data_IF_980503240081
#
_entry.id   IF_980503240081
#
_cell.length_a   1.000
_cell.length_b   1.000
_cell.length_c   1.000
_cell.angle_alpha   90.00
_cell.angle_beta   90.00
_cell.angle_gamma   90.00
#
_symmetry.space_group_name_H-M   'P 1'
#
loop_
_entity.id
_entity.type
_entity.pdbx_description
1 polymer ?
#
# COMPACT_ATOMS: atom_id res chain seq x y z
N UNK A 1 -12.39 -7.88 7.52
CA UNK A 1 -11.24 -7.00 6.80
C UNK A 1 -10.21 -6.22 8.01
N UNK A 2 -9.16 -6.22 7.67
CA UNK A 2 -8.30 -5.91 8.95
C UNK A 2 -7.90 -4.29 8.62
N UNK A 3 -8.22 -4.05 7.51
CA UNK A 3 -7.56 -2.41 7.17
C UNK A 3 -6.14 -2.14 7.28
N UNK A 4 -5.23 -3.23 7.11
CA UNK A 4 -4.12 -3.02 7.16
C UNK A 4 -3.12 -2.46 6.07
N UNK A 5 -2.60 -1.35 6.02
CA UNK A 5 -1.49 -0.78 5.26
C UNK A 5 0.07 -0.52 5.42
N UNK A 6 0.65 -0.25 4.42
CA UNK A 6 2.05 0.15 4.57
C UNK A 6 2.30 1.46 3.89
N UNK A 7 2.89 2.29 4.55
CA UNK A 7 3.64 3.59 4.35
C UNK A 7 4.77 3.93 3.82
N UNK A 8 5.27 4.50 2.90
CA UNK A 8 6.57 4.22 2.62
C UNK A 8 6.75 5.66 2.70
N UNK A 9 7.49 6.38 3.33
CA UNK A 9 8.38 7.70 3.90
C UNK A 9 9.61 7.98 2.89
N UNK A 10 9.45 9.29 1.94
CA UNK A 10 10.73 9.50 1.23
C UNK A 10 11.51 10.32 1.90
N UNK A 11 12.95 10.03 2.06
CA UNK A 11 14.17 10.12 3.20
C UNK A 11 14.55 11.17 1.77
N UNK A 12 15.33 11.91 2.47
CA UNK A 12 16.33 12.83 1.51
C UNK A 12 17.22 12.31 0.46
N UNK A 13 17.46 11.14 0.59
CA UNK A 13 18.51 10.24 -0.26
C UNK A 13 17.40 9.52 -1.62
N UNK A 14 16.73 9.89 -1.56
CA UNK A 14 15.30 9.09 -2.25
C UNK A 14 15.12 7.93 -1.93
N UNK A 15 15.50 6.85 -1.35
CA UNK A 15 14.80 6.08 -0.64
C UNK A 15 13.38 6.47 0.58
N UNK A 16 13.03 5.16 0.71
CA UNK A 16 11.85 5.37 1.79
C UNK A 16 12.31 4.28 3.18
N UNK A 17 11.36 4.83 3.81
CA UNK A 17 11.12 4.38 5.56
C UNK A 17 9.87 3.65 5.41
N UNK A 18 9.78 2.63 5.43
CA UNK A 18 8.66 1.68 5.26
C UNK A 18 8.38 1.86 6.81
N UNK A 19 6.63 2.03 7.28
CA UNK A 19 6.27 1.92 8.21
C UNK A 19 4.90 1.20 7.82
N UNK A 20 4.10 0.48 9.01
CA UNK A 20 3.04 0.18 9.34
C UNK A 20 1.76 1.01 9.54
N UNK A 21 0.73 0.37 9.50
CA UNK A 21 -0.89 0.91 9.83
C UNK A 21 -1.41 0.08 9.68
N UNK A 22 -2.23 -0.29 11.19
CA UNK A 22 -3.19 -1.19 11.46
C UNK A 22 -4.27 -1.31 10.94
N UNK A 23 -4.87 -0.03 10.57
CA UNK A 23 -6.42 0.66 10.23
C UNK A 23 -5.83 1.69 8.96
N UNK A 24 -4.71 1.56 8.43
CA UNK A 24 -4.45 2.58 7.09
C UNK A 24 -5.50 2.25 6.27
N UNK A 25 -6.11 1.06 5.95
CA UNK A 25 -6.62 1.18 4.53
C UNK A 25 -7.92 1.73 4.78
N UNK A 26 -8.42 1.73 5.82
CA UNK A 26 -9.84 2.56 6.40
C UNK A 26 -10.23 3.58 5.68
N UNK A 27 -10.90 3.43 4.62
CA UNK A 27 -11.44 4.91 3.81
C UNK A 27 -10.56 5.74 3.36
N UNK A 28 -9.00 5.06 3.15
CA UNK A 28 -7.83 5.54 2.30
C UNK A 28 -7.62 7.14 3.27
N UNK A 29 -8.38 7.26 4.63
CA UNK A 29 -8.14 8.56 5.72
C UNK A 29 -6.97 9.12 5.92
N UNK A 30 -5.87 8.31 5.86
CA UNK A 30 -4.68 8.60 5.88
C UNK A 30 -3.89 9.59 4.76
N UNK A 31 -4.90 9.35 3.94
CA UNK A 31 -4.18 10.55 3.15
C UNK A 31 -4.39 12.17 3.32
N UNK A 32 -5.33 12.27 4.27
CA UNK A 32 -5.52 13.59 4.86
C UNK A 32 -5.39 13.90 6.31
N UNK A 33 -4.65 12.62 6.48
CA UNK A 33 -4.18 13.02 7.90
C UNK A 33 -2.63 12.98 8.29
N UNK A 34 -2.11 12.68 6.89
CA UNK A 34 -0.81 12.54 7.20
C UNK A 34 -0.37 13.64 6.70
N UNK A 35 -0.12 14.66 7.66
CA UNK A 35 0.23 16.49 6.95
C UNK A 35 1.72 16.40 8.31
N UNK A 36 2.17 17.68 8.12
CA UNK A 36 4.02 18.00 8.11
C UNK A 36 3.37 18.17 10.01
N UNK A 37 2.30 18.95 10.50
CA UNK A 37 1.56 19.17 12.12
C UNK A 37 1.80 17.55 12.31
N UNK A 38 0.87 16.23 11.57
CA UNK A 38 0.87 15.38 12.06
C UNK A 38 1.22 13.75 11.17
N UNK A 39 2.61 13.69 11.50
CA UNK A 39 3.37 13.04 9.92
C UNK A 39 3.31 11.26 10.02
N UNK A 40 2.80 11.67 11.16
CA UNK A 40 2.05 9.54 11.35
C UNK A 40 0.63 9.71 11.74
N UNK A 41 -0.35 10.81 11.36
CA UNK A 41 -1.60 10.91 11.87
C UNK A 41 -1.41 10.66 13.30
N UNK A 42 -1.18 10.92 13.96
CA UNK A 42 -1.58 11.42 15.93
C UNK A 42 -3.17 12.55 15.74
N UNK A 43 -3.68 11.66 16.54
CA UNK A 43 -5.07 12.58 17.10
C UNK A 43 -4.76 13.59 17.31
N UNK A 44 -3.99 14.37 17.95
CA UNK A 44 -3.84 15.79 18.33
C UNK A 44 -2.67 16.26 17.82
N UNK A 45 -2.96 17.53 17.00
CA UNK A 45 -1.78 18.03 16.15
C UNK A 45 -0.54 18.55 17.24
N UNK A 46 0.51 18.97 16.68
CA UNK A 46 1.15 19.51 16.92
C UNK A 46 2.30 18.59 18.05
N UNK A 47 2.02 17.04 17.97
CA UNK A 47 3.00 16.85 18.69
C UNK A 47 4.73 16.87 18.26
N UNK A 48 5.41 17.71 18.79
CA UNK A 48 6.75 17.89 18.81
C UNK A 48 7.67 17.06 18.57
N UNK A 49 7.54 15.54 19.51
CA UNK A 49 8.07 14.78 19.38
C UNK A 49 7.99 13.97 18.18
N UNK A 50 6.91 13.47 17.39
CA UNK A 50 6.41 13.14 15.69
C UNK A 50 6.89 13.62 15.49
N UNK A 51 6.74 15.15 15.16
CA UNK A 51 7.81 15.87 14.12
C UNK A 51 9.38 15.73 13.76
N UNK A 52 9.52 15.74 15.05
CA UNK A 52 11.35 15.83 15.60
C UNK A 52 11.71 13.99 15.05
N UNK A 53 11.05 12.99 15.38
CA UNK A 53 11.40 11.88 14.78
C UNK A 53 10.93 11.09 12.90
N UNK A 54 10.22 12.19 12.66
CA UNK A 54 10.07 12.27 11.13
C UNK A 54 11.23 13.14 10.63
N UNK A 55 11.62 14.04 10.83
CA UNK A 55 12.37 14.67 10.46
C UNK A 55 13.84 14.05 10.61
N UNK A 56 14.01 13.51 11.87
CA UNK A 56 15.68 12.34 11.72
C UNK A 56 15.12 11.17 10.64
N UNK A 57 14.25 10.78 11.05
CA UNK A 57 14.02 9.75 9.58
C UNK A 57 13.99 10.06 8.55
N UNK A 58 13.60 11.35 8.29
CA UNK A 58 13.67 11.47 6.65
C UNK A 58 15.25 12.17 5.90
N UNK A 59 16.28 12.30 7.00
CA UNK A 59 17.39 13.12 6.81
C UNK A 59 18.68 12.22 7.61
N UNK A 60 18.11 10.84 7.92
CA UNK A 60 19.01 9.20 8.32
C UNK A 60 19.93 9.43 6.95
N UNK A 61 21.48 9.54 7.11
CA UNK A 61 22.10 9.18 5.95
C UNK A 61 22.34 7.44 5.92
N UNK A 62 22.33 6.67 7.18
CA UNK A 62 22.51 5.08 7.07
C UNK A 62 21.06 4.54 7.32
N UNK A 63 21.36 3.35 7.28
CA UNK A 63 20.14 2.65 7.62
C UNK A 63 19.70 2.05 9.47
N UNK A 64 20.45 3.18 10.00
CA UNK A 64 19.70 2.97 11.39
C UNK A 64 18.47 3.87 11.95
N UNK A 65 17.61 3.35 12.38
CA UNK A 65 16.55 4.09 13.34
C UNK A 65 17.10 4.72 14.23
N UNK A 66 16.61 6.11 14.10
CA UNK A 66 17.00 7.16 15.58
C UNK A 66 16.31 6.41 16.37
N UNK A 67 17.63 5.84 17.68
CA UNK A 67 16.74 5.49 18.72
C UNK A 67 16.17 6.91 19.95
N UNK A 68 15.13 6.92 19.64
CA UNK A 68 14.36 8.27 20.23
C UNK A 68 14.92 7.70 21.66
N UNK A 69 15.70 8.71 22.04
CA UNK A 69 16.02 8.64 23.54
C UNK A 69 15.00 9.61 24.56
N UNK A 70 13.67 9.19 24.23
CA UNK A 70 12.46 9.99 24.30
C UNK A 70 11.52 9.05 24.83
N UNK A 71 11.47 9.46 26.53
CA UNK A 71 10.57 8.21 27.27
C UNK A 71 8.82 8.98 27.23
N UNK A 72 9.26 10.18 25.97
CA UNK A 72 7.72 10.17 25.84
C UNK A 72 7.72 10.58 24.65
N UNK A 73 6.68 9.94 24.21
CA UNK A 73 4.62 9.99 24.28
C UNK A 73 3.92 8.52 24.15
N UNK A 74 3.47 8.02 25.01
CA UNK A 74 2.51 7.14 24.66
C UNK A 74 0.98 7.57 23.85
N UNK A 75 1.43 8.80 23.12
CA UNK A 75 0.32 9.16 22.05
C UNK A 75 -0.15 8.15 20.81
N UNK A 76 -1.16 7.77 21.09
CA UNK A 76 -1.37 6.94 19.65
C UNK A 76 -1.42 7.38 18.30
N UNK A 77 -0.41 6.62 17.41
CA UNK A 77 -0.63 7.48 16.21
C UNK A 77 -0.98 6.43 14.81
N UNK A 78 -2.23 7.09 14.10
CA UNK A 78 -2.63 5.99 13.00
C UNK A 78 -1.52 5.11 12.01
N UNK A 79 0.22 5.87 11.99
CA UNK A 79 0.84 4.95 11.22
C UNK A 79 2.29 4.62 12.68
N UNK A 80 2.46 3.31 12.67
CA UNK A 80 3.77 3.02 13.77
C UNK A 80 4.70 4.03 13.35
N UNK A 81 5.56 4.63 14.15
CA UNK A 81 6.74 5.59 14.30
C UNK A 81 7.58 5.00 13.89
N UNK A 82 7.62 3.39 14.36
CA UNK A 82 8.96 3.09 14.05
C UNK A 82 8.82 2.24 13.01
N UNK A 83 9.76 2.63 11.96
CA UNK A 83 9.87 2.08 10.84
C UNK A 83 9.90 0.02 10.99
N UNK A 84 9.69 -0.53 10.08
CA UNK A 84 9.59 -2.11 9.71
C UNK A 84 10.72 -2.23 8.81
N UNK A 85 11.19 -1.29 8.04
CA UNK A 85 12.48 -1.16 7.55
C UNK A 85 12.60 -0.08 6.78
N UNK A 86 13.87 0.61 6.63
CA UNK A 86 14.74 1.40 6.15
C UNK A 86 15.05 1.42 5.21
N UNK A 87 15.28 3.04 4.13
CA UNK A 87 16.37 3.16 3.10
C UNK A 87 16.26 1.79 1.98
N UNK A 88 15.09 1.67 1.27
CA UNK A 88 14.18 0.43 0.77
C UNK A 88 13.94 2.01 -0.74
N UNK A 89 14.16 1.25 -1.64
CA UNK A 89 13.75 1.20 -3.08
C UNK A 89 12.14 1.37 -2.92
N UNK A 90 11.72 1.55 -3.94
CA UNK A 90 10.14 1.68 -4.03
C UNK A 90 9.83 0.47 -4.76
N UNK A 91 10.55 0.13 -5.76
CA UNK A 91 10.79 -1.87 -6.09
C UNK A 91 11.16 -2.38 -5.04
N UNK A 92 11.85 -2.25 -4.41
CA UNK A 92 11.82 -3.16 -3.20
C UNK A 92 10.82 -3.54 -2.34
N UNK A 93 10.21 -2.39 -2.00
CA UNK A 93 8.73 -2.19 -1.25
C UNK A 93 8.02 -3.28 -1.81
N UNK A 94 7.69 -3.02 -2.65
CA UNK A 94 6.58 -3.70 -4.02
C UNK A 94 7.10 -4.92 -4.30
N UNK A 95 8.36 -5.47 -3.63
CA UNK A 95 8.59 -6.93 -4.65
C UNK A 95 8.75 -7.97 -3.35
N UNK A 96 8.82 -7.26 -2.23
CA UNK A 96 9.60 -8.34 -1.31
C UNK A 96 8.62 -7.73 -0.08
N UNK A 97 8.10 -6.46 0.38
CA UNK A 97 7.24 -6.39 1.78
C UNK A 97 5.67 -5.74 1.43
N UNK A 98 5.30 -5.63 0.39
CA UNK A 98 3.45 -5.79 0.41
C UNK A 98 3.21 -7.07 0.39
N UNK A 99 2.91 -7.47 1.34
CA UNK A 99 1.75 -8.65 0.89
C UNK A 99 0.39 -8.13 0.62
N UNK A 100 0.65 -8.45 -0.87
CA UNK A 100 -0.96 -8.11 -1.61
C UNK A 100 -2.32 -9.02 -0.98
N UNK A 101 -2.33 -10.37 -0.40
CA UNK A 101 -3.14 -10.76 0.36
C UNK A 101 -3.72 -9.79 1.95
N UNK A 102 -2.73 -9.53 2.22
CA UNK A 102 -3.04 -9.24 3.76
C UNK A 102 -3.28 -7.99 3.62
N UNK A 103 -2.35 -6.65 3.10
CA UNK A 103 -2.50 -5.34 3.04
C UNK A 103 -3.28 -4.60 1.99
N UNK A 104 -4.65 -3.81 2.40
CA UNK A 104 -5.39 -3.33 1.60
C UNK A 104 -5.07 -2.20 1.16
N UNK A 105 -3.97 -1.66 1.61
CA UNK A 105 -3.73 -0.39 0.84
C UNK A 105 -1.77 0.29 1.14
N UNK A 106 -1.30 0.83 0.47
CA UNK A 106 -0.31 0.96 0.29
C UNK A 106 -0.11 2.66 -0.41
N UNK A 107 0.99 3.67 0.85
CA UNK A 107 0.92 5.11 0.61
C UNK A 107 2.19 5.31 0.46
N UNK A 108 2.64 6.37 -0.21
CA UNK A 108 3.81 6.75 -0.57
C UNK A 108 3.43 8.50 -0.08
N UNK A 109 4.75 8.31 0.91
CA UNK A 109 4.56 9.92 1.30
C UNK A 109 5.64 10.73 0.67
N UNK A 110 5.73 11.98 0.50
CA UNK A 110 6.74 12.44 -0.44
C UNK A 110 6.66 14.07 0.96
N UNK A 111 7.93 15.08 1.27
CA UNK A 111 7.86 15.95 1.25
C UNK A 111 8.05 17.23 0.28
N UNK A 112 7.37 18.12 -0.03
CA UNK A 112 7.37 19.08 -1.07
C UNK A 112 7.96 20.48 0.28
N UNK A 113 8.65 20.83 0.35
CA UNK A 113 9.42 21.70 1.01
C UNK A 113 8.27 22.19 2.30
N UNK A 114 6.92 22.24 2.51
CA UNK A 114 5.89 22.83 2.81
C UNK A 114 4.76 22.16 3.56
N UNK A 115 4.99 20.59 2.44
CA UNK A 115 3.59 19.54 2.98
C UNK A 115 4.25 18.63 2.18
N UNK A 116 3.31 17.68 3.03
CA UNK A 116 3.37 16.44 2.69
C UNK A 116 2.76 15.81 1.63
N UNK A 117 2.78 15.73 -0.08
CA UNK A 117 2.56 14.96 -0.98
C UNK A 117 1.94 13.50 -0.30
N UNK A 118 0.64 12.43 -0.53
CA UNK A 118 0.55 11.58 0.06
C UNK A 118 0.06 10.92 -0.92
N UNK A 119 0.49 9.72 -1.61
CA UNK A 119 -0.38 8.92 -2.99
C UNK A 119 -0.79 7.81 -2.03
N UNK A 120 -2.21 7.34 -2.43
CA UNK A 120 -2.86 6.39 -2.14
C UNK A 120 -2.70 5.25 -3.08
N UNK A 121 -2.61 3.80 -2.85
CA UNK A 121 -3.10 2.65 -3.55
C UNK A 121 -3.40 1.63 -2.85
N UNK A 122 -4.60 1.47 -3.79
CA UNK A 122 -5.39 0.13 -3.74
C UNK A 122 -4.38 -1.23 -3.93
N UNK A 123 -4.41 -2.09 -3.28
CA UNK A 123 -3.23 -3.41 -3.39
C UNK A 123 -4.54 -4.18 -3.78
N UNK A 124 -4.17 -4.87 -4.45
CA UNK A 124 -4.99 -6.28 -5.34
C UNK A 124 -4.12 -7.78 -5.63
N UNK A 125 -4.85 -8.41 -5.21
CA UNK A 125 -3.69 -9.85 -4.76
C UNK A 125 -4.55 -10.91 -5.94
N UNK A 126 -3.57 -11.31 -6.76
CA UNK A 126 -4.27 -11.93 -8.44
C UNK A 126 -4.25 -13.92 -7.55
N UNK A 127 -3.86 -14.28 -6.63
CA UNK A 127 -3.87 -15.55 -6.75
C UNK A 127 -5.28 -15.97 -6.47
N UNK A 128 -5.68 -17.16 -7.01
CA UNK A 128 -6.81 -17.08 -7.41
C UNK A 128 -7.93 -18.67 -6.39
N UNK A 129 -6.53 -19.09 -5.50
CA UNK A 129 -7.13 -20.11 -4.60
C UNK A 129 -8.91 -20.13 -3.84
N UNK A 130 -8.62 -18.87 -3.68
CA UNK A 130 -10.19 -18.45 -3.07
C UNK A 130 -11.60 -17.91 -3.81
N UNK A 131 -11.41 -18.36 -5.32
CA UNK A 131 -12.62 -17.94 -6.25
C UNK A 131 -12.70 -19.46 -7.54
N UNK A 132 -11.27 -20.47 -7.19
CA UNK A 132 -10.83 -21.54 -8.18
C UNK A 132 -10.79 -22.92 -7.46
N UNK A 133 -11.22 -24.03 -7.42
CA UNK A 133 -10.92 -25.20 -6.57
C UNK A 133 -9.70 -25.47 -7.35
N UNK A 134 -9.50 -25.46 -8.83
CA UNK A 134 -8.49 -26.37 -9.19
C UNK A 134 -7.22 -25.42 -9.51
N UNK A 135 -7.29 -24.06 -8.68
CA UNK A 135 -6.29 -23.07 -8.81
C UNK A 135 -5.40 -23.72 -8.02
N UNK A 136 -3.92 -23.39 -7.68
CA UNK A 136 -2.58 -23.71 -6.56
C UNK A 136 -2.49 -22.30 -5.72
N UNK A 137 -1.92 -22.56 -4.76
CA UNK A 137 -2.06 -21.63 -3.80
C UNK A 137 -0.88 -20.83 -4.55
N UNK A 138 -1.14 -19.13 -4.12
CA UNK A 138 -0.06 -18.61 -4.92
C UNK A 138 1.02 -17.51 -3.84
N UNK A 139 1.66 -17.39 -3.77
CA UNK A 139 2.62 -16.85 -2.74
C UNK A 139 1.65 -15.17 -2.12
N UNK A 140 1.76 -14.92 -1.65
CA UNK A 140 1.37 -13.00 -0.89
C UNK A 140 1.83 -12.26 -1.35
N UNK A 141 3.54 -12.30 -1.07
CA UNK A 141 3.85 -11.10 -1.45
C UNK A 141 4.71 -11.83 -3.07
N UNK A 142 4.79 -10.28 -3.30
CA UNK A 142 5.37 -10.07 -5.16
C UNK A 142 4.34 -10.85 -5.93
N UNK A 143 2.97 -10.91 -5.84
CA UNK A 143 1.70 -11.61 -6.85
C UNK A 143 0.58 -10.74 -6.83
N UNK A 144 0.77 -9.87 -7.12
CA UNK A 144 -0.65 -8.73 -7.00
C UNK A 144 0.03 -7.21 -8.15
N UNK A 145 -1.27 -6.10 -7.98
CA UNK A 145 -1.28 -5.18 -8.55
C UNK A 145 -1.27 -4.07 -7.24
N UNK A 146 -0.50 -2.91 -7.56
CA UNK A 146 -1.08 -1.86 -6.91
C UNK A 146 -1.85 -0.57 -7.96
N UNK A 147 -2.81 -0.08 -7.75
CA UNK A 147 -3.58 0.82 -8.55
C UNK A 147 -3.81 2.45 -7.85
N UNK A 148 -3.69 3.38 -8.09
CA UNK A 148 -3.85 4.45 -7.78
C UNK A 148 -5.30 5.10 -7.49
N UNK A 149 -5.61 5.67 -6.41
CA UNK A 149 -6.61 5.79 -6.28
C UNK A 149 -7.12 7.29 -6.81
N UNK A 150 -8.12 7.58 -7.52
CA UNK A 150 -8.49 8.83 -7.76
C UNK A 150 -9.51 9.71 -6.76
N UNK A 151 -9.50 10.74 -6.81
CA UNK A 151 -9.68 11.38 -5.20
C UNK A 151 -10.65 12.64 -6.02
N UNK A 152 -12.07 13.51 -5.19
CA UNK A 152 -12.48 13.87 -5.50
C UNK A 152 -12.94 14.91 -3.61
N UNK A 153 -12.94 16.04 -3.92
CA UNK A 153 -13.12 17.16 -2.99
C UNK A 153 -12.48 16.60 -1.30
N UNK A 154 -11.53 15.84 -1.40
CA UNK A 154 -10.54 14.97 -0.31
C UNK A 154 -11.05 13.45 -0.31
N UNK A 155 -12.15 13.09 -0.39
CA UNK A 155 -12.71 11.71 -0.59
C UNK A 155 -12.32 10.61 -1.98
N UNK A 156 -12.43 9.58 -1.63
CA UNK A 156 -11.48 8.64 -2.51
C UNK A 156 -12.82 8.43 -3.47
N UNK A 157 -13.11 8.16 -4.88
CA UNK A 157 -13.78 7.97 -5.89
C UNK A 157 -13.75 6.77 -6.38
N UNK A 158 -15.24 6.05 -6.49
CA UNK A 158 -14.83 4.93 -6.95
C UNK A 158 -14.52 3.89 -6.41
N UNK A 159 -13.82 4.17 -5.09
CA UNK A 159 -12.72 2.73 -4.67
C UNK A 159 -13.81 1.48 -4.54
N UNK A 160 -14.88 1.42 -3.83
CA UNK A 160 -15.59 0.38 -3.95
C UNK A 160 -16.07 -0.29 -5.05
N UNK A 161 -16.19 0.84 -6.15
CA UNK A 161 -16.46 0.14 -7.51
C UNK A 161 -15.42 -0.76 -7.84
N UNK A 162 -14.64 0.24 -8.15
CA UNK A 162 -13.43 -0.64 -8.65
C UNK A 162 -12.64 -1.91 -7.83
N UNK A 163 -12.66 -2.17 -6.62
CA UNK A 163 -12.71 -3.48 -6.02
C UNK A 163 -13.98 -3.98 -6.14
N UNK A 164 -15.27 -4.04 -6.22
CA UNK A 164 -15.99 -4.57 -6.92
C UNK A 164 -15.77 -5.34 -8.22
N UNK A 165 -15.18 -4.45 -8.99
CA UNK A 165 -14.88 -5.12 -10.43
C UNK A 165 -14.08 -5.72 -10.46
N UNK A 166 -13.01 -5.70 -9.63
CA UNK A 166 -11.96 -6.26 -9.52
C UNK A 166 -12.15 -7.68 -8.85
N UNK A 167 -12.91 -7.83 -8.01
CA UNK A 167 -13.23 -9.14 -7.33
C UNK A 167 -14.26 -10.04 -8.30
N UNK A 168 -14.77 -9.33 -8.99
CA UNK A 168 -15.62 -9.76 -9.96
C UNK A 168 -14.93 -10.57 -11.28
N UNK A 169 -14.01 -9.75 -11.64
CA UNK A 169 -13.05 -9.88 -12.77
C UNK A 169 -12.38 -11.42 -12.19
N UNK A 170 -11.71 -11.53 -10.94
CA UNK A 170 -11.39 -12.63 -10.32
C UNK A 170 -11.95 -13.97 -10.45
N UNK A 171 -13.24 -13.88 -9.90
CA UNK A 171 -14.01 -14.76 -9.98
C UNK A 171 -14.39 -15.28 -11.34
N UNK A 172 -14.51 -14.24 -12.47
CA UNK A 172 -14.73 -14.91 -13.74
C UNK A 172 -13.63 -15.99 -14.46
N UNK A 173 -12.53 -15.33 -14.30
CA UNK A 173 -11.12 -16.10 -14.08
C UNK A 173 -10.79 -17.62 -13.43
N UNK A 174 -11.52 -17.63 -12.46
CA UNK A 174 -11.26 -18.69 -11.32
C UNK A 174 -12.67 -19.44 -12.24
N UNK A 175 -13.92 -19.49 -12.17
CA UNK A 175 -14.83 -20.11 -13.19
C UNK A 175 -14.51 -20.71 -13.89
N UNK A 176 -14.07 -19.99 -14.94
CA UNK A 176 -13.15 -20.17 -16.83
C UNK A 176 -11.75 -21.60 -15.94
N UNK A 177 -11.11 -20.89 -15.15
CA UNK A 177 -9.94 -22.05 -14.68
C UNK A 177 -10.47 -23.18 -14.18
N UNK A 178 -11.33 -23.24 -13.41
CA UNK A 178 -11.85 -24.38 -13.46
C UNK A 178 -12.89 -25.43 -14.32
N UNK A 179 -13.11 -24.74 -15.48
CA UNK A 179 -14.36 -24.82 -16.49
C UNK A 179 -13.06 -25.86 -17.65
N UNK A 180 -11.61 -25.31 -17.49
CA UNK A 180 -10.59 -25.77 -18.72
C UNK A 180 -10.98 -24.90 -19.39
N UNK A 181 -11.21 -23.54 -19.51
CA UNK A 181 -10.93 -22.38 -20.66
C UNK A 181 -9.26 -21.93 -20.78
N UNK A 182 -9.14 -22.33 -19.63
CA UNK A 182 -7.37 -22.13 -19.81
C UNK A 182 -7.17 -23.21 -19.36
N UNK A 183 -5.41 -23.23 -20.09
CA UNK A 183 -4.61 -24.78 -19.90
C UNK A 183 -3.89 -24.22 -18.86
N UNK A 184 -3.58 -23.05 -18.38
CA UNK A 184 -2.63 -23.43 -16.56
C UNK A 184 -2.99 -22.19 -16.30
N UNK A 185 -2.85 -22.13 -14.65
CA UNK A 185 -2.62 -21.16 -14.06
C UNK A 185 -2.26 -19.88 -14.33
N UNK A 186 -0.98 -19.49 -15.09
CA UNK A 186 -0.43 -18.79 -15.61
C UNK A 186 -0.94 -17.73 -16.99
N UNK A 187 -2.16 -18.92 -17.52
CA UNK A 187 -2.85 -18.48 -19.00
C UNK A 187 -4.28 -17.65 -18.34
N UNK A 188 -4.84 -18.49 -16.94
CA UNK A 188 -5.73 -17.25 -16.40
C UNK A 188 -5.35 -15.92 -15.91
N UNK A 189 -3.81 -15.88 -15.10
CA UNK A 189 -3.28 -14.80 -14.32
C UNK A 189 -2.87 -14.21 -15.71
N UNK A 190 -2.62 -14.50 -16.58
CA UNK A 190 -1.95 -13.70 -18.04
C UNK A 190 -3.19 -12.85 -18.17
N UNK A 191 -4.05 -13.38 -18.34
CA UNK A 191 -5.60 -13.20 -18.48
C UNK A 191 -5.77 -12.20 -17.58
N UNK A 192 -6.11 -12.43 -16.43
CA UNK A 192 -6.54 -11.26 -15.26
C UNK A 192 -5.76 -9.83 -15.23
N UNK A 193 -4.30 -10.11 -15.21
CA UNK A 193 -3.56 -8.90 -15.07
C UNK A 193 -3.87 -7.96 -16.62
N UNK A 194 -4.05 -8.73 -17.90
CA UNK A 194 -4.22 -8.33 -18.82
C UNK A 194 -5.61 -7.21 -18.88
N UNK A 195 -6.93 -7.76 -18.31
CA UNK A 195 -7.96 -7.00 -18.44
C UNK A 195 -8.41 -6.45 -17.52
N UNK A 196 -7.08 -6.72 -15.58
CA UNK A 196 -7.35 -5.68 -14.73
C UNK A 196 -6.61 -4.29 -15.68
N UNK A 197 -5.44 -4.21 -15.84
CA UNK A 197 -4.96 -3.27 -16.82
C UNK A 197 -5.99 -2.04 -17.70
N UNK A 198 -7.00 -3.29 -18.65
CA UNK A 198 -7.53 -2.69 -19.32
C UNK A 198 -8.49 -1.65 -18.84
N UNK A 199 -9.00 -2.18 -17.88
CA UNK A 199 -10.12 -2.02 -16.68
C UNK A 199 -9.64 -0.57 -15.50
N UNK A 200 -8.25 -0.44 -15.59
CA UNK A 200 -7.21 0.47 -14.82
C UNK A 200 -6.95 1.66 -15.53
N UNK A 201 -6.83 1.42 -16.99
CA UNK A 201 -6.76 2.49 -18.26
C UNK A 201 -6.42 4.29 -17.73
N UNK A 202 -7.17 4.70 -16.46
CA UNK A 202 -7.53 5.55 -16.10
C UNK A 202 -6.29 5.81 -14.79
N UNK A 203 -5.95 5.04 -14.12
CA UNK A 203 -4.70 4.78 -13.18
C UNK A 203 -3.47 4.65 -13.20
N UNK A 204 -2.69 4.59 -12.73
CA UNK A 204 -1.10 4.63 -12.51
C UNK A 204 -1.48 3.01 -11.93
N UNK A 205 -0.93 1.53 -12.44
CA UNK A 205 -1.09 0.80 -11.94
C UNK A 205 0.55 -0.06 -12.00
N UNK A 206 0.46 -0.48 -10.98
CA UNK A 206 1.93 -1.52 -11.12
C UNK A 206 1.85 -2.75 -10.46
N UNK A 207 2.11 -3.80 -11.62
CA UNK A 207 1.65 -5.07 -11.44
C UNK A 207 3.26 -5.56 -10.85
N UNK A 208 3.31 -6.83 -10.17
CA UNK A 208 4.00 -7.46 -9.49
C UNK A 208 4.12 -8.97 -9.56
N UNK A 209 4.38 -9.41 -10.42
CA UNK A 209 4.58 -10.92 -10.42
C UNK A 209 6.12 -11.44 -10.71
N UNK A 210 6.38 -12.23 -9.38
CA UNK A 210 7.31 -12.66 -9.75
C UNK A 210 7.56 -14.43 -9.13
#
# INVERSE_FOLDING_TARGET
MGHRALVAYERSDGQYNLHYSHRGAKNLQLKQLLTLETPFGAYTSGNEWTKHIYECLRTAADGEIPTSGCEESQIPTRVGVEPCAVGLSLRKIRQEYVDYLAHEAFYVVRCDDWQLRVRAYRVFWFGLEDVATTARRAPTVGHGALRTVTWRDGDPTNDEYVRGEFDTLKAIVGDFLDRGVFASDEEALAYLERMFREWSADADVHVVLQ
#
